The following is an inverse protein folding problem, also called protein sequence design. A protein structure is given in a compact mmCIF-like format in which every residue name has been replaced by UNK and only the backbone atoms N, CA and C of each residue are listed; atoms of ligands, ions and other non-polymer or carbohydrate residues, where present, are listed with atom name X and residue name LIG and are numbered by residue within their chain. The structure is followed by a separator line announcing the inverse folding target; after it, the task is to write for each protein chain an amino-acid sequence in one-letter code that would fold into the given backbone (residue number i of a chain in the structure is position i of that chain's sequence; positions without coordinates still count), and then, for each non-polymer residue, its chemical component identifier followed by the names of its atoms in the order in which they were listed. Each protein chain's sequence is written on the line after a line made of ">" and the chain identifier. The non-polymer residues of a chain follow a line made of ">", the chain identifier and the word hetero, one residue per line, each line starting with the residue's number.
data_IF_144204708028
#
_entry.id   IF_144204708028
#
_cell.length_a   1.000
_cell.length_b   1.000
_cell.length_c   1.000
_cell.angle_alpha   90.00
_cell.angle_beta   90.00
_cell.angle_gamma   90.00
#
_symmetry.space_group_name_H-M   'P 1'
#
loop_
_entity.id
_entity.type
_entity.pdbx_description
1 polymer ?
#
# COMPACT_ATOMS: atom_id res chain seq x y z
N UNK A 1 67.02 -1.76 55.00
CA UNK A 1 66.04 -1.31 55.96
C UNK A 1 65.20 -0.47 54.33
N UNK A 2 65.75 1.16 54.40
CA UNK A 2 64.84 1.45 52.92
C UNK A 2 64.35 0.70 51.54
N UNK A 3 64.81 -0.37 50.92
CA UNK A 3 64.08 -0.94 49.79
C UNK A 3 62.90 -1.83 50.05
N UNK A 4 63.22 -2.28 51.34
CA UNK A 4 61.82 -3.10 51.90
C UNK A 4 60.74 -2.81 52.48
N UNK A 5 61.00 -1.54 52.55
CA UNK A 5 59.19 -0.95 52.98
C UNK A 5 59.13 -0.52 51.42
N UNK A 6 59.55 -0.41 50.38
CA UNK A 6 59.41 -0.06 48.74
C UNK A 6 58.26 -1.14 48.58
N UNK A 7 59.30 -2.20 48.46
CA UNK A 7 58.24 -3.53 47.93
C UNK A 7 56.95 -3.92 49.07
N UNK A 8 56.80 -3.91 50.41
CA UNK A 8 55.93 -3.84 51.24
C UNK A 8 55.20 -3.19 50.74
N UNK A 9 55.09 -1.86 50.61
CA UNK A 9 53.99 -0.46 50.31
C UNK A 9 53.92 -0.80 48.43
N UNK A 10 54.39 -1.86 47.83
CA UNK A 10 53.59 -1.81 46.50
C UNK A 10 52.62 -3.05 46.73
N UNK A 11 52.95 -4.31 47.33
CA UNK A 11 52.23 -5.44 47.92
C UNK A 11 50.57 -4.59 48.61
N UNK A 12 51.08 -3.63 49.27
CA UNK A 12 49.51 -3.93 50.08
C UNK A 12 48.59 -2.85 48.51
N UNK A 13 48.86 -1.83 47.58
CA UNK A 13 48.52 -1.18 47.16
C UNK A 13 47.76 -2.26 45.96
N UNK A 14 48.50 -3.71 45.50
CA UNK A 14 47.95 -4.78 44.89
C UNK A 14 46.48 -5.40 45.15
N UNK A 15 46.59 -5.14 46.87
CA UNK A 15 45.71 -6.00 47.61
C UNK A 15 44.59 -4.70 47.47
N UNK A 16 44.60 -4.14 47.76
CA UNK A 16 43.17 -3.11 47.35
C UNK A 16 43.06 -3.06 45.92
N UNK A 17 43.38 -3.17 44.87
CA UNK A 17 42.89 -3.23 43.73
C UNK A 17 41.58 -4.47 43.18
N UNK A 18 42.04 -5.78 43.63
CA UNK A 18 41.47 -6.81 43.65
C UNK A 18 39.98 -6.85 44.50
N UNK A 19 39.80 -5.73 45.54
CA UNK A 19 38.46 -5.90 46.00
C UNK A 19 37.77 -4.84 45.66
N UNK A 20 37.60 -4.16 44.47
CA UNK A 20 36.75 -3.38 43.67
C UNK A 20 36.00 -4.31 42.71
N UNK A 21 36.64 -4.99 42.90
CA UNK A 21 35.17 -6.11 41.66
C UNK A 21 34.02 -6.69 42.54
N UNK A 22 33.10 -5.60 42.73
CA UNK A 22 31.68 -5.16 42.92
C UNK A 22 30.84 -6.19 42.77
N UNK A 23 30.18 -7.09 43.06
CA UNK A 23 29.64 -8.65 42.35
C UNK A 23 28.58 -7.50 41.77
N UNK A 24 28.07 -7.37 40.67
CA UNK A 24 27.18 -7.35 39.97
C UNK A 24 25.71 -7.66 40.26
N UNK A 25 24.80 -6.97 40.54
CA UNK A 25 23.83 -7.20 41.21
C UNK A 25 23.52 -8.26 40.03
N UNK A 26 22.49 -9.44 40.54
CA UNK A 26 22.11 -10.37 39.43
C UNK A 26 20.73 -9.61 39.08
N UNK A 27 21.37 -9.76 37.47
CA UNK A 27 20.11 -9.58 36.66
C UNK A 27 18.75 -9.96 36.54
N UNK A 28 17.80 -8.78 36.27
CA UNK A 28 16.50 -8.95 36.69
C UNK A 28 16.30 -10.41 35.54
N UNK A 29 16.02 -11.79 36.10
CA UNK A 29 15.48 -12.21 34.95
C UNK A 29 14.40 -12.24 34.67
N UNK A 30 13.77 -11.75 33.60
CA UNK A 30 12.55 -11.53 32.73
C UNK A 30 11.91 -13.15 32.08
N UNK A 31 10.84 -13.25 32.49
CA UNK A 31 9.92 -13.86 31.96
C UNK A 31 10.20 -13.84 30.54
N UNK A 32 9.79 -15.26 29.75
CA UNK A 32 9.56 -14.52 28.37
C UNK A 32 8.14 -14.45 27.88
N UNK A 33 8.17 -13.65 26.90
CA UNK A 33 6.74 -13.14 26.41
C UNK A 33 5.49 -14.46 26.08
N UNK A 34 4.73 -14.16 25.40
CA UNK A 34 3.76 -15.27 24.72
C UNK A 34 3.25 -15.13 23.26
N UNK A 35 2.93 -16.03 22.74
CA UNK A 35 2.40 -15.59 21.84
C UNK A 35 0.85 -14.61 21.55
N UNK A 36 0.60 -13.95 20.84
CA UNK A 36 -0.74 -13.13 20.69
C UNK A 36 -1.27 -13.46 20.48
N UNK A 37 -3.07 -13.37 20.79
CA UNK A 37 -3.41 -13.95 19.79
C UNK A 37 -4.40 -12.96 18.86
N UNK A 38 -4.14 -13.25 17.24
CA UNK A 38 -4.90 -11.99 16.23
C UNK A 38 -6.24 -12.28 16.06
N UNK A 39 -7.13 -11.56 16.49
CA UNK A 39 -8.49 -11.27 15.83
C UNK A 39 -8.63 -10.54 14.43
N UNK A 40 -9.75 -10.34 13.54
CA UNK A 40 -10.43 -9.25 12.78
C UNK A 40 -11.35 -8.90 12.86
N UNK A 41 -11.49 -7.78 12.75
CA UNK A 41 -13.01 -7.21 12.84
C UNK A 41 -14.39 -7.97 11.86
N UNK A 42 -13.75 -8.50 10.72
CA UNK A 42 -14.57 -9.35 9.95
C UNK A 42 -13.81 -10.26 9.38
N UNK A 43 -14.74 -11.25 9.03
CA UNK A 43 -14.02 -12.54 8.13
C UNK A 43 -14.34 -12.78 6.94
N UNK A 44 -15.58 -11.60 6.36
CA UNK A 44 -15.77 -11.03 4.90
C UNK A 44 -15.52 -9.41 4.91
N UNK A 45 -14.57 -8.71 3.73
CA UNK A 45 -14.63 -7.15 3.45
C UNK A 45 -15.26 -6.84 2.60
N UNK A 46 -16.51 -6.08 2.69
CA UNK A 46 -16.54 -5.42 1.49
C UNK A 46 -16.37 -3.93 1.48
N UNK A 47 -15.94 -4.12 0.55
CA UNK A 47 -15.32 -2.22 0.20
C UNK A 47 -15.44 -2.05 -1.46
N UNK A 48 -16.05 -0.64 -1.19
CA UNK A 48 -16.26 0.09 -3.10
C UNK A 48 -14.80 1.20 -2.62
N UNK A 49 -14.93 2.15 -4.39
CA UNK A 49 -14.47 2.90 -4.28
C UNK A 49 -14.96 3.96 -3.44
N UNK A 50 -15.68 4.19 -2.97
CA UNK A 50 -16.45 5.23 -2.35
C UNK A 50 -15.55 4.98 -0.06
N UNK A 51 -15.16 3.74 -0.21
CA UNK A 51 -14.67 3.33 1.14
C UNK A 51 -13.08 3.66 0.98
N UNK A 52 -12.57 4.23 -0.18
CA UNK A 52 -10.91 3.95 0.06
C UNK A 52 -10.15 4.97 0.77
N UNK A 53 -10.84 6.08 1.66
CA UNK A 53 -10.15 6.63 2.76
C UNK A 53 -10.73 6.18 4.13
N UNK A 54 -11.58 5.29 4.08
CA UNK A 54 -12.19 5.01 5.21
C UNK A 54 -11.55 3.73 5.63
N UNK A 55 -11.36 3.14 7.04
CA UNK A 55 -10.90 1.67 7.80
C UNK A 55 -12.04 0.36 7.33
N UNK A 56 -12.04 -0.30 6.52
CA UNK A 56 -12.80 -1.65 5.85
C UNK A 56 -12.50 -2.46 7.02
N UNK A 57 -11.43 -2.50 7.39
CA UNK A 57 -10.87 -3.83 8.10
C UNK A 57 -10.07 -3.21 9.68
N UNK A 58 -10.30 -3.81 10.46
CA UNK A 58 -9.25 -3.63 11.52
C UNK A 58 -9.03 -5.21 12.31
N UNK A 59 -7.50 -5.13 13.15
CA UNK A 59 -6.98 -5.91 12.91
C UNK A 59 -6.58 -5.66 14.69
N UNK A 60 -6.55 -6.53 15.75
CA UNK A 60 -6.20 -6.56 17.30
C UNK A 60 -5.35 -7.97 17.66
N UNK A 61 -5.01 -7.73 18.77
CA UNK A 61 -4.28 -8.77 18.97
C UNK A 61 -4.12 -8.93 20.45
N UNK A 62 -3.71 -9.62 21.69
CA UNK A 62 -3.82 -9.73 22.79
C UNK A 62 -2.62 -9.19 23.00
N UNK A 63 -2.31 -8.89 24.74
CA UNK A 63 -0.62 -8.20 25.33
C UNK A 63 0.07 -9.42 24.78
N UNK A 64 2.17 -9.37 24.22
CA UNK A 64 2.65 -10.40 24.20
C UNK A 64 3.13 -10.48 25.77
N UNK A 65 3.03 -9.49 26.55
CA UNK A 65 3.51 -9.78 27.73
C UNK A 65 5.70 -9.62 28.19
N UNK A 66 6.08 -9.45 27.00
CA UNK A 66 7.40 -8.70 26.19
C UNK A 66 8.19 -7.78 27.63
N UNK A 67 8.95 -8.49 28.20
CA UNK A 67 9.95 -7.81 29.70
C UNK A 67 10.39 -6.61 29.69
N UNK A 68 9.71 -5.87 28.48
CA UNK A 68 9.94 -4.14 28.19
C UNK A 68 8.62 -3.22 28.46
N UNK A 69 8.69 -1.92 28.15
CA UNK A 69 7.74 -1.61 28.09
C UNK A 69 6.87 -1.40 26.95
N UNK A 70 5.54 -1.73 27.73
CA UNK A 70 4.77 -1.82 26.37
C UNK A 70 4.82 -0.75 24.94
N UNK A 71 5.21 0.09 25.19
CA UNK A 71 5.32 1.41 23.69
C UNK A 71 6.80 0.69 22.99
N UNK A 72 7.64 0.19 23.70
CA UNK A 72 8.97 -0.48 23.40
C UNK A 72 8.10 -1.69 22.74
N UNK A 73 6.77 -2.14 22.45
CA UNK A 73 6.71 -3.53 21.66
C UNK A 73 6.75 -3.46 20.27
N UNK A 74 6.89 -4.15 18.96
CA UNK A 74 7.19 -3.65 18.07
C UNK A 74 6.24 -5.18 17.25
N UNK A 75 5.12 -4.96 16.74
CA UNK A 75 4.49 -5.00 15.96
C UNK A 75 4.49 -5.84 14.70
N UNK A 76 4.70 -6.98 13.72
CA UNK A 76 4.22 -6.78 12.23
C UNK A 76 3.61 -7.59 11.87
N UNK A 77 2.33 -6.77 11.45
CA UNK A 77 1.11 -7.21 10.52
C UNK A 77 1.70 -7.66 8.92
N UNK A 78 1.52 -9.42 9.19
CA UNK A 78 2.10 -9.76 7.71
C UNK A 78 0.68 -10.28 6.77
N UNK A 79 0.07 -9.97 5.71
CA UNK A 79 -0.55 -10.20 5.09
C UNK A 79 -0.38 -10.93 3.70
N UNK A 80 -0.85 -12.18 3.59
CA UNK A 80 -0.62 -12.95 2.25
C UNK A 80 -1.99 -13.88 1.53
N UNK A 81 -1.74 -13.60 0.29
CA UNK A 81 -2.66 -14.75 -0.07
C UNK A 81 -2.75 -15.91 0.08
N UNK A 82 -3.90 -16.90 0.66
CA UNK A 82 -4.51 -17.77 1.65
C UNK A 82 -3.32 -18.75 0.76
N UNK A 83 -2.83 -19.67 1.86
CA UNK A 83 -1.69 -20.76 1.30
C UNK A 83 -0.42 -20.28 1.06
N UNK A 84 -0.10 -19.31 0.75
CA UNK A 84 1.30 -18.83 0.36
C UNK A 84 2.31 -18.99 1.17
N UNK A 85 1.95 -19.41 2.58
CA UNK A 85 2.54 -19.47 3.75
C UNK A 85 3.44 -18.53 4.21
N UNK A 86 2.78 -17.01 3.67
CA UNK A 86 3.53 -15.93 3.65
C UNK A 86 4.65 -15.69 2.62
N UNK A 87 5.27 -16.43 1.86
CA UNK A 87 6.14 -16.23 1.18
C UNK A 87 6.15 -14.86 0.32
N UNK A 88 5.23 -14.46 0.16
CA UNK A 88 5.17 -12.74 -0.58
C UNK A 88 4.01 -12.17 0.11
N UNK A 89 4.41 -12.17 1.32
CA UNK A 89 3.26 -11.16 2.55
C UNK A 89 3.55 -9.67 2.33
N UNK A 90 2.80 -8.39 2.34
CA UNK A 90 2.99 -7.07 2.54
C UNK A 90 3.08 -6.83 4.02
N UNK A 91 4.12 -6.35 4.83
CA UNK A 91 4.13 -6.08 5.94
C UNK A 91 3.23 -4.39 5.99
N UNK A 92 2.72 -4.81 7.54
CA UNK A 92 2.49 -3.07 7.85
C UNK A 92 3.01 -3.14 10.00
N UNK A 93 4.23 -2.48 10.06
CA UNK A 93 4.83 -2.42 11.59
C UNK A 93 3.73 -1.53 12.10
N UNK A 94 3.60 -1.58 13.41
CA UNK A 94 3.03 -0.85 14.18
C UNK A 94 3.91 -1.02 15.68
N UNK A 95 4.03 0.00 16.51
CA UNK A 95 5.28 0.31 17.71
C UNK A 95 3.85 0.96 18.87
N UNK A 96 4.19 0.05 19.55
CA UNK A 96 3.54 0.42 21.13
C UNK A 96 1.81 0.21 21.01
N UNK A 97 0.69 -0.23 20.17
CA UNK A 97 -0.32 -0.26 19.91
C UNK A 97 -0.40 -1.23 19.42
N UNK A 98 -1.69 -2.05 20.35
CA UNK A 98 -2.27 -3.77 20.05
C UNK A 98 -3.43 -3.49 19.08
N UNK A 99 -3.44 -2.61 18.20
CA UNK A 99 -4.16 -2.94 17.03
C UNK A 99 -3.83 -2.05 15.67
N UNK A 100 -4.16 -2.47 14.73
CA UNK A 100 -3.95 -1.09 13.43
C UNK A 100 -5.19 -1.82 12.51
N UNK A 101 -5.48 -1.06 11.17
CA UNK A 101 -6.62 -0.76 10.98
C UNK A 101 -6.27 -0.73 9.13
N UNK A 102 -6.68 -1.38 8.12
CA UNK A 102 -6.37 -1.05 6.66
C UNK A 102 -7.71 -0.85 6.11
N UNK A 103 -7.50 0.64 5.54
CA UNK A 103 -8.29 1.40 4.59
C UNK A 103 -8.83 1.10 3.41
N UNK A 104 -9.91 1.09 2.92
CA UNK A 104 -10.12 0.56 1.60
C UNK A 104 -9.50 0.64 0.62
N UNK A 105 -8.46 2.01 0.75
CA UNK A 105 -7.29 2.03 -0.46
C UNK A 105 -6.12 0.65 -0.44
N UNK A 106 -5.44 1.35 0.87
CA UNK A 106 -4.52 -0.09 1.32
C UNK A 106 -4.32 -1.35 1.27
N UNK A 107 -5.99 -1.75 1.53
CA UNK A 107 -6.55 -2.78 0.82
C UNK A 107 -6.70 -3.49 -0.17
N UNK A 108 -7.20 -2.22 -0.99
CA UNK A 108 -7.30 -3.01 -2.62
C UNK A 108 -5.93 -2.45 -3.53
N UNK A 109 -5.38 -2.05 -3.09
CA UNK A 109 -3.90 -1.97 -3.50
C UNK A 109 -3.01 -3.44 -3.29
N UNK A 110 -3.27 -3.95 -2.08
CA UNK A 110 -2.91 -5.06 -1.62
C UNK A 110 -3.30 -6.41 -2.85
N UNK A 111 -4.79 -6.18 -2.69
CA UNK A 111 -5.31 -7.43 -3.75
C UNK A 111 -5.07 -7.18 -5.52
N UNK A 112 -4.69 -6.30 -6.09
CA UNK A 112 -4.02 -5.57 -7.26
C UNK A 112 -3.03 -6.19 -7.60
N UNK A 113 -2.47 -5.86 -6.42
CA UNK A 113 -0.99 -6.04 -6.42
C UNK A 113 -0.47 -7.23 -6.71
N UNK A 114 -1.22 -8.41 -6.08
CA UNK A 114 -1.42 -10.00 -5.96
C UNK A 114 -1.75 -10.37 -7.48
N UNK A 115 -1.95 -9.45 -8.19
CA UNK A 115 -3.18 -9.77 -9.70
C UNK A 115 -4.41 -10.45 -9.65
N UNK A 116 -4.85 -9.73 -8.41
CA UNK A 116 -6.49 -10.50 -8.37
C UNK A 116 -7.37 -9.75 -9.27
N UNK A 117 -8.46 -10.48 -9.65
CA UNK A 117 -9.40 -9.84 -10.29
C UNK A 117 -10.41 -9.11 -9.88
N UNK A 118 -11.05 -8.06 -10.42
CA UNK A 118 -11.86 -7.07 -9.47
C UNK A 118 -12.75 -7.66 -9.76
N UNK A 119 -13.87 -7.59 -8.56
CA UNK A 119 -15.19 -8.17 -8.42
C UNK A 119 -15.14 -9.48 -8.12
N UNK A 120 -13.92 -10.34 -7.54
CA UNK A 120 -13.75 -11.92 -7.68
C UNK A 120 -13.42 -11.48 -6.06
N UNK A 121 -14.38 -12.69 -5.29
CA UNK A 121 -14.07 -12.73 -3.82
C UNK A 121 -12.91 -13.68 -4.06
N UNK A 122 -11.56 -13.43 -3.23
CA UNK A 122 -10.06 -13.95 -2.94
C UNK A 122 -9.88 -14.05 -1.66
N UNK A 123 -9.34 -14.87 -1.03
CA UNK A 123 -9.20 -15.13 0.37
C UNK A 123 -7.33 -14.56 0.91
N UNK A 124 -7.44 -14.28 1.78
CA UNK A 124 -6.15 -13.58 2.36
C UNK A 124 -6.03 -14.55 3.95
N UNK A 125 -4.46 -14.81 4.26
CA UNK A 125 -3.70 -15.06 5.31
C UNK A 125 -3.31 -13.49 6.37
N UNK A 126 -3.71 -13.49 7.55
CA UNK A 126 -2.91 -12.86 8.07
C UNK A 126 -2.79 -12.95 9.82
N UNK A 127 -1.05 -13.11 10.04
CA UNK A 127 -0.75 -13.09 11.17
C UNK A 127 0.07 -11.86 11.36
N UNK A 128 0.47 -11.70 12.97
CA UNK A 128 1.12 -10.72 13.38
C UNK A 128 2.14 -11.07 14.45
N UNK A 129 3.21 -10.72 14.19
CA UNK A 129 4.66 -10.97 14.46
C UNK A 129 4.55 -9.81 16.04
N UNK A 130 4.83 -10.58 17.41
CA UNK A 130 5.53 -9.75 18.21
C UNK A 130 6.91 -10.00 18.26
N UNK A 131 7.75 -8.94 18.55
CA UNK A 131 9.24 -8.59 19.28
C UNK A 131 9.36 -7.52 20.42
N UNK A 132 10.30 -7.30 20.98
CA UNK A 132 11.12 -5.90 21.16
C UNK A 132 11.35 -5.09 20.16
N UNK A 133 11.64 -3.73 20.57
CA UNK A 133 11.77 -2.65 19.45
C UNK A 133 13.11 -3.50 18.19
N UNK A 134 13.95 -4.08 18.51
CA UNK A 134 15.30 -4.37 18.16
C UNK A 134 15.06 -6.02 17.77
N UNK A 135 13.75 -5.98 17.84
CA UNK A 135 13.65 -7.64 16.83
C UNK A 135 13.64 -8.74 17.61
N UNK A 136 14.16 -8.52 18.92
CA UNK A 136 14.79 -9.85 19.90
C UNK A 136 12.95 -10.25 20.13
N UNK A 137 13.34 -11.79 20.96
CA UNK A 137 11.83 -12.28 20.93
C UNK A 137 10.88 -12.30 20.57
N UNK A 138 10.97 -12.82 18.75
CA UNK A 138 9.72 -13.34 18.11
C UNK A 138 9.34 -13.79 17.65
N UNK A 139 7.53 -13.42 18.08
CA UNK A 139 6.46 -14.42 18.73
C UNK A 139 5.50 -14.17 17.90
N UNK A 140 5.01 -15.39 17.20
CA UNK A 140 3.67 -15.32 16.45
C UNK A 140 2.79 -15.97 16.52
N UNK A 141 1.75 -14.97 15.89
CA UNK A 141 0.24 -15.51 16.54
C UNK A 141 -0.08 -16.89 15.53
N UNK A 142 -1.61 -16.76 15.93
CA UNK A 142 -2.51 -17.57 15.26
C UNK A 142 -2.50 -16.44 13.86
N UNK A 143 -2.73 -17.67 12.64
CA UNK A 143 -3.42 -17.17 11.16
C UNK A 143 -5.15 -17.15 11.21
N UNK A 144 -5.41 -15.79 10.62
CA UNK A 144 -6.74 -15.57 10.70
C UNK A 144 -6.74 -15.36 9.45
N UNK A 145 -7.86 -16.15 8.44
CA UNK A 145 -8.27 -15.70 7.10
C UNK A 145 -9.40 -15.01 6.86
N UNK A 146 -9.28 -14.29 6.24
CA UNK A 146 -10.24 -13.60 5.56
C UNK A 146 -10.94 -13.51 4.13
N UNK A 147 -11.82 -13.13 3.90
CA UNK A 147 -12.17 -12.97 2.43
C UNK A 147 -12.29 -11.39 2.03
N UNK A 148 -12.24 -11.43 0.48
CA UNK A 148 -12.15 -9.72 0.28
C UNK A 148 -12.25 -9.93 -1.47
N UNK A 149 -12.77 -8.63 -1.74
CA UNK A 149 -12.79 -8.63 -3.24
C UNK A 149 -12.12 -7.07 -3.98
N UNK A 150 -11.29 -6.91 -4.59
CA UNK A 150 -10.57 -5.99 -5.56
C UNK A 150 -12.03 -5.34 -5.77
N UNK A 151 -11.99 -3.66 -5.44
CA UNK A 151 -12.71 -2.79 -6.24
C UNK A 151 -12.23 -2.27 -7.56
N UNK A 152 -13.16 -2.02 -8.51
CA UNK A 152 -12.85 -0.51 -9.40
C UNK A 152 -12.63 0.61 -9.42
N UNK A 153 -11.24 1.09 -9.66
CA UNK A 153 -10.72 2.51 -9.38
C UNK A 153 -10.78 3.08 -10.37
N UNK A 154 -11.95 3.85 -11.32
CA UNK A 154 -11.30 4.27 -12.80
C UNK A 154 -11.07 5.74 -12.69
N UNK A 155 -10.13 5.86 -14.11
CA UNK A 155 -9.46 7.25 -14.49
C UNK A 155 -10.75 8.12 -14.52
N UNK A 156 -10.95 9.08 -14.08
CA UNK A 156 -11.68 10.57 -14.32
C UNK A 156 -10.92 11.68 -15.36
N UNK A 157 -12.06 11.20 -17.00
CA UNK A 157 -11.30 12.22 -17.86
C UNK A 157 -11.70 13.77 -17.67
N UNK A 158 -11.28 14.05 -18.27
CA UNK A 158 -11.42 15.59 -18.41
C UNK A 158 -10.65 16.43 -19.99
N UNK A 159 -11.33 16.70 -20.14
CA UNK A 159 -11.25 17.83 -21.66
C UNK A 159 -11.11 19.62 -21.40
N UNK A 160 -9.98 19.93 -22.18
CA UNK A 160 -9.60 21.16 -22.23
C UNK A 160 -10.69 21.65 -23.08
N UNK A 161 -11.77 21.46 -23.96
CA UNK A 161 -12.18 22.50 -24.66
C UNK A 161 -13.70 21.39 -24.90
N UNK A 162 -15.07 22.10 -24.70
CA UNK A 162 -16.24 21.29 -24.97
C UNK A 162 -16.80 21.29 -26.25
N UNK A 163 -16.44 22.41 -27.22
CA UNK A 163 -16.53 22.96 -28.60
C UNK A 163 -15.36 23.28 -29.01
N UNK A 164 -15.26 22.86 -30.71
CA UNK A 164 -13.87 23.47 -31.56
C UNK A 164 -14.18 23.32 -32.95
N UNK A 165 -13.78 24.37 -33.83
CA UNK A 165 -13.84 24.77 -34.94
C UNK A 165 -13.14 24.64 -35.90
N UNK A 166 -12.23 23.38 -35.63
CA UNK A 166 -11.07 22.60 -36.69
C UNK A 166 -11.37 23.38 -38.29
N UNK A 167 -10.38 23.94 -38.82
CA UNK A 167 -9.69 24.20 -40.61
C UNK A 167 -9.02 23.75 -40.88
N UNK A 168 -8.89 23.59 -42.21
CA UNK A 168 -7.70 23.22 -42.93
C UNK A 168 -6.47 24.12 -42.52
N UNK A 169 -6.64 25.21 -42.32
CA UNK A 169 -5.37 26.06 -42.30
C UNK A 169 -4.74 25.66 -40.82
N UNK A 170 -5.37 25.26 -40.01
CA UNK A 170 -4.90 24.70 -38.71
C UNK A 170 -5.30 23.67 -38.56
N UNK A 171 -4.62 22.54 -39.30
CA UNK A 171 -4.90 21.10 -39.28
C UNK A 171 -4.04 20.26 -38.59
N UNK A 172 -2.56 20.80 -38.24
CA UNK A 172 -1.51 20.19 -37.73
C UNK A 172 -1.23 21.32 -36.53
N UNK A 173 -1.82 21.97 -36.02
CA UNK A 173 -1.80 22.30 -34.75
C UNK A 173 -2.67 21.68 -33.92
N UNK A 174 -2.08 21.91 -32.71
CA UNK A 174 -3.24 21.28 -31.49
C UNK A 174 -4.77 21.68 -31.54
N UNK A 175 -5.48 20.31 -31.39
CA UNK A 175 -6.76 20.46 -31.14
C UNK A 175 -7.34 20.68 -30.07
N UNK A 176 -7.29 19.76 -29.40
CA UNK A 176 -8.06 19.65 -28.09
C UNK A 176 -6.96 18.64 -27.37
N UNK A 177 -7.13 19.08 -25.56
CA UNK A 177 -5.70 17.96 -24.64
C UNK A 177 -7.24 17.33 -23.79
N UNK A 178 -7.51 15.79 -23.93
CA UNK A 178 -7.68 15.50 -22.55
C UNK A 178 -6.66 14.97 -21.87
N UNK A 179 -7.19 15.36 -20.21
CA UNK A 179 -6.20 14.32 -18.90
C UNK A 179 -7.19 13.68 -18.40
N UNK A 180 -6.71 12.70 -17.48
CA UNK A 180 -7.51 12.07 -16.77
C UNK A 180 -6.48 11.59 -15.25
N UNK A 181 -6.97 11.49 -14.08
CA UNK A 181 -6.50 10.82 -12.92
C UNK A 181 -5.82 9.03 -13.54
N UNK A 182 -4.85 8.59 -12.62
CA UNK A 182 -4.80 7.66 -12.79
C UNK A 182 -5.33 6.81 -12.01
N UNK A 183 -5.81 5.22 -12.77
CA UNK A 183 -6.83 4.59 -12.50
C UNK A 183 -6.11 3.47 -11.20
N UNK A 184 -6.62 2.73 -10.56
CA UNK A 184 -5.99 2.12 -9.58
C UNK A 184 -4.60 2.74 -8.78
N UNK A 185 -5.35 4.12 -8.10
CA UNK A 185 -3.92 4.53 -7.23
C UNK A 185 -3.67 3.70 -6.03
N UNK A 186 -1.93 3.34 -6.66
CA UNK A 186 -1.37 2.66 -5.70
C UNK A 186 -1.39 1.08 -6.50
N UNK A 187 -1.83 0.80 -7.58
CA UNK A 187 -1.50 -0.20 -8.39
C UNK A 187 -0.05 -0.26 -9.28
N UNK A 188 0.97 -0.90 -8.75
CA UNK A 188 2.33 -0.79 -9.26
C UNK A 188 2.47 -1.21 -10.85
N UNK A 189 1.46 -2.03 -11.60
CA UNK A 189 2.00 -2.24 -12.52
C UNK A 189 1.11 -1.43 -13.70
N UNK A 190 1.67 -1.61 -14.86
CA UNK A 190 1.21 -1.24 -16.19
C UNK A 190 0.12 -0.73 -16.53
N UNK A 191 -0.35 0.26 -16.76
CA UNK A 191 -1.76 0.52 -16.87
C UNK A 191 -1.76 1.55 -18.68
N UNK A 192 -2.59 0.64 -19.36
CA UNK A 192 -2.99 1.10 -20.39
C UNK A 192 -3.91 2.15 -20.62
N UNK A 193 -3.92 3.28 -21.63
CA UNK A 193 -5.47 4.07 -21.95
C UNK A 193 -5.58 3.88 -22.92
N UNK A 194 -6.70 3.54 -23.67
CA UNK A 194 -7.73 3.95 -24.65
C UNK A 194 -8.70 5.14 -24.63
N UNK A 195 -8.42 6.11 -25.19
CA UNK A 195 -9.25 7.25 -25.26
C UNK A 195 -10.70 6.83 -26.06
N UNK A 196 -11.93 6.68 -25.64
CA UNK A 196 -12.71 6.28 -26.42
C UNK A 196 -14.18 7.32 -27.02
N UNK A 197 -14.19 7.48 -28.33
CA UNK A 197 -15.61 8.47 -28.72
C UNK A 197 -16.50 7.83 -29.11
N UNK A 198 -17.73 8.30 -29.16
CA UNK A 198 -18.77 8.07 -30.18
C UNK A 198 -19.98 9.10 -29.85
N UNK A 199 -20.94 9.47 -30.76
CA UNK A 199 -21.97 10.04 -30.94
C UNK A 199 -22.78 10.42 -30.03
N UNK A 200 -23.04 11.69 -29.15
CA UNK A 200 -23.99 12.04 -27.98
C UNK A 200 -25.46 11.17 -28.45
N UNK A 201 -25.74 10.44 -27.54
CA UNK A 201 -26.94 9.40 -27.22
C UNK A 201 -27.02 8.03 -27.70
N UNK A 202 -25.69 7.84 -28.63
CA UNK A 202 -24.90 6.30 -29.00
C UNK A 202 -24.66 5.35 -27.24
N UNK A 203 -24.52 6.25 -26.19
CA UNK A 203 -23.95 5.20 -25.60
C UNK A 203 -22.68 4.38 -24.96
N UNK A 204 -21.78 4.94 -26.09
CA UNK A 204 -21.08 3.92 -26.05
C UNK A 204 -20.99 2.50 -26.78
N UNK A 205 -22.34 2.11 -27.64
CA UNK A 205 -22.71 0.85 -28.26
C UNK A 205 -21.67 0.43 -29.26
N UNK A 206 -21.30 1.63 -30.09
CA UNK A 206 -19.77 0.94 -31.12
C UNK A 206 -18.92 2.41 -31.06
N UNK A 207 -18.20 2.18 -29.92
CA UNK A 207 -16.94 3.11 -29.80
C UNK A 207 -16.06 3.22 -30.27
N UNK A 208 -15.41 4.32 -30.70
CA UNK A 208 -14.15 4.30 -31.83
C UNK A 208 -13.10 4.46 -30.54
N UNK A 209 -11.84 3.37 -30.81
CA UNK A 209 -10.64 3.62 -29.86
C UNK A 209 -9.61 4.79 -30.44
N UNK A 210 -8.74 5.49 -29.58
CA UNK A 210 -7.97 5.95 -30.24
C UNK A 210 -6.85 6.10 -28.86
N UNK A 211 -5.75 4.75 -28.95
CA UNK A 211 -5.07 4.25 -28.26
C UNK A 211 -3.97 5.26 -27.87
N UNK A 212 -4.03 5.38 -26.61
CA UNK A 212 -2.71 6.47 -26.17
C UNK A 212 -1.60 5.86 -25.52
N UNK A 213 -2.00 4.40 -24.44
CA UNK A 213 -0.49 3.93 -24.50
C UNK A 213 -0.55 3.99 -23.08
N UNK A 214 0.76 3.06 -22.34
CA UNK A 214 0.79 2.39 -21.14
C UNK A 214 1.31 4.02 -20.40
N UNK A 215 0.82 3.99 -18.87
CA UNK A 215 1.24 4.85 -18.14
C UNK A 215 0.85 6.49 -18.62
N UNK A 216 0.30 6.81 -19.75
CA UNK A 216 0.00 8.19 -19.74
C UNK A 216 -1.24 8.42 -19.38
N UNK A 217 -1.09 9.86 -18.94
CA UNK A 217 -2.28 10.31 -18.28
C UNK A 217 -2.90 12.00 -19.22
N UNK A 218 -2.51 11.62 -20.68
CA UNK A 218 -2.83 12.89 -21.14
C UNK A 218 -2.65 12.52 -22.58
N UNK A 219 -3.34 13.28 -23.73
CA UNK A 219 -3.21 13.22 -25.20
C UNK A 219 -3.78 14.25 -25.87
N UNK A 220 -2.99 14.62 -26.36
CA UNK A 220 -3.65 16.32 -27.09
C UNK A 220 -3.47 15.63 -29.02
N UNK A 221 -5.09 15.95 -29.31
CA UNK A 221 -5.34 15.26 -30.55
C UNK A 221 -5.17 16.80 -31.26
N UNK A 222 -4.56 16.99 -32.82
CA UNK A 222 -4.84 17.85 -33.49
C UNK A 222 -6.20 18.23 -33.82
N UNK A 223 -6.17 19.38 -35.04
CA UNK A 223 -7.39 19.80 -35.49
C UNK A 223 -7.67 18.46 -36.63
N UNK A 224 -7.03 18.42 -37.27
CA UNK A 224 -6.92 16.87 -38.08
C UNK A 224 -7.25 15.98 -37.29
N UNK A 225 -6.93 15.25 -36.26
CA UNK A 225 -7.56 13.63 -35.84
C UNK A 225 -9.10 14.09 -34.92
N UNK A 226 -9.47 15.78 -34.38
CA UNK A 226 -10.51 16.13 -33.73
C UNK A 226 -11.70 16.24 -35.18
N UNK A 227 -11.01 16.68 -36.34
CA UNK A 227 -12.03 16.51 -37.16
C UNK A 227 -12.32 15.10 -37.45
N UNK A 228 -11.36 14.43 -38.01
CA UNK A 228 -11.49 13.15 -38.01
C UNK A 228 -12.47 12.18 -37.12
N UNK A 229 -11.88 12.28 -36.32
CA UNK A 229 -12.85 11.55 -35.08
C UNK A 229 -14.33 12.19 -35.13
N UNK A 230 -15.19 13.18 -35.35
CA UNK A 230 -16.28 13.96 -36.03
C UNK A 230 -16.50 13.52 -37.56
N UNK A 231 -15.85 12.97 -38.18
CA UNK A 231 -16.35 12.42 -39.38
C UNK A 231 -16.73 11.06 -39.86
N UNK A 232 -15.73 10.45 -38.74
CA UNK A 232 -16.04 8.56 -38.40
C UNK A 232 -16.82 8.36 -37.72
N UNK A 233 -17.52 9.31 -37.26
CA UNK A 233 -18.57 9.21 -35.99
C UNK A 233 -19.88 9.75 -37.29
N UNK A 234 -20.07 10.17 -38.09
CA UNK A 234 -21.28 10.58 -39.29
C UNK A 234 -21.30 12.46 -39.05
N UNK A 235 -20.74 12.73 -38.24
CA UNK A 235 -20.99 14.13 -38.76
C UNK A 235 -20.59 14.77 -39.83
N UNK A 236 -21.43 15.60 -40.38
CA UNK A 236 -21.75 16.03 -41.95
C UNK A 236 -20.65 17.27 -41.48
N UNK A 237 -19.61 16.97 -42.64
CA UNK A 237 -18.43 18.22 -43.25
C UNK A 237 -18.93 19.57 -42.79
N UNK A 238 -18.48 20.20 -42.59
CA UNK A 238 -19.34 22.07 -42.37
C UNK A 238 -20.43 22.15 -41.60
N UNK A 239 -20.83 21.40 -40.97
CA UNK A 239 -22.05 20.85 -40.44
C UNK A 239 -21.80 21.12 -38.67
N UNK A 240 -22.43 21.35 -37.64
CA UNK A 240 -21.94 20.95 -36.41
C UNK A 240 -22.75 20.03 -35.80
N UNK A 241 -21.77 18.65 -35.37
CA UNK A 241 -21.98 17.95 -34.23
C UNK A 241 -22.09 17.92 -33.15
N UNK A 242 -22.19 16.39 -32.09
CA UNK A 242 -22.08 17.03 -30.88
C UNK A 242 -21.44 15.04 -31.15
N UNK A 243 -20.19 15.10 -30.43
CA UNK A 243 -19.45 13.95 -30.03
C UNK A 243 -19.48 13.77 -28.88
#
# INVERSE_FOLDING_TARGET
>A
MKNSIKLLSLGWVLVLTVLACTKVADLPFYDKGRAVTLSSSFTTVVSTQADSNRNVVSFTWTNPQHGTDSANYKFVLSIDSAGRNFAREVTKTVMGARSTALTGRELNNILLNYGFAVGRPHSLDVKVTSSYGNNNERLESNVVRITVSPFDDPAVLTTQNTTLSPTLAVSNNPGNTFTWSRSFPGYTGNITYTLQYDSAGKNFATPRDFPVGTNLLTVTLTNFEMNETALNDGVVGGTTGRI
#
